data_IF_449790066084
#
_entry.id   IF_449790066084
#
_cell.length_a   1.000
_cell.length_b   1.000
_cell.length_c   1.000
_cell.angle_alpha   90.00
_cell.angle_beta   90.00
_cell.angle_gamma   90.00
#
_symmetry.space_group_name_H-M   'P 1'
#
loop_
_entity.id
_entity.type
_entity.pdbx_description
1 polymer ?
#
# COMPACT_ATOMS: atom_id res chain seq x y z
N UNK A 1 0.50 -1.82 13.38
CA UNK A 1 0.15 -0.67 12.31
C UNK A 1 -0.17 -1.87 11.08
N UNK A 2 -0.79 -1.49 9.59
CA UNK A 2 -0.64 -2.11 8.75
C UNK A 2 -0.38 -0.78 7.51
N UNK A 3 0.46 -1.62 6.54
CA UNK A 3 0.40 0.12 5.46
C UNK A 3 -0.03 -1.35 4.23
N UNK A 4 -0.67 -0.06 3.51
CA UNK A 4 -1.38 -1.15 2.22
C UNK A 4 -0.86 0.01 0.80
N UNK A 5 -0.21 -0.95 0.10
CA UNK A 5 0.57 -0.05 -1.59
C UNK A 5 -0.11 0.15 -2.50
N UNK A 6 -1.18 0.44 -3.13
CA UNK A 6 -1.51 0.44 -4.36
C UNK A 6 -0.41 0.06 -5.99
N UNK A 7 0.00 -1.44 -6.12
CA UNK A 7 0.84 -1.07 -6.92
C UNK A 7 0.75 -1.44 -8.72
N UNK A 8 -0.75 -1.82 -8.61
CA UNK A 8 -1.25 -1.98 -9.95
C UNK A 8 -1.84 -0.91 -10.44
N UNK A 9 -1.99 -0.74 -11.51
CA UNK A 9 -2.77 -0.07 -12.67
C UNK A 9 -4.17 0.01 -12.70
N UNK A 10 -5.14 0.75 -13.33
CA UNK A 10 -6.75 0.09 -13.15
C UNK A 10 -6.93 -0.61 -14.95
N UNK A 11 -5.97 -1.14 -15.36
CA UNK A 11 -6.54 -1.44 -16.77
C UNK A 11 -6.87 -3.25 -16.40
N UNK A 12 -7.69 -3.79 -17.22
CA UNK A 12 -8.22 -4.67 -16.92
C UNK A 12 -8.55 -5.31 -15.23
N UNK A 13 -9.15 -4.71 -14.49
CA UNK A 13 -9.55 -5.09 -13.12
C UNK A 13 -10.97 -4.95 -13.19
N UNK A 14 -11.11 -5.79 -12.70
CA UNK A 14 -12.99 -6.17 -12.00
C UNK A 14 -12.92 -5.01 -11.73
N UNK A 15 -14.43 -4.40 -11.67
CA UNK A 15 -15.41 -3.52 -11.08
C UNK A 15 -15.53 -3.65 -9.62
N UNK A 16 -15.63 -4.85 -9.21
CA UNK A 16 -15.63 -4.84 -7.67
C UNK A 16 -14.11 -4.36 -6.61
N UNK A 17 -12.66 -4.57 -7.53
CA UNK A 17 -12.05 -4.37 -6.70
C UNK A 17 -11.78 -3.14 -7.04
N UNK A 18 -11.84 -2.52 -8.22
CA UNK A 18 -11.56 -1.02 -8.84
C UNK A 18 -12.22 -0.13 -7.51
N UNK A 19 -13.62 -0.54 -7.29
CA UNK A 19 -14.32 0.43 -6.07
C UNK A 19 -14.02 0.00 -4.69
N UNK A 20 -13.39 -0.97 -4.30
CA UNK A 20 -12.63 -1.49 -2.77
C UNK A 20 -11.59 -0.37 -3.01
N UNK A 21 -11.13 -0.09 -4.05
CA UNK A 21 -9.97 1.16 -4.46
C UNK A 21 -10.50 2.15 -4.15
N UNK A 22 -11.03 2.49 -4.82
CA UNK A 22 -12.37 3.69 -4.28
C UNK A 22 -12.75 3.87 -2.91
N UNK A 23 -13.27 2.86 -2.52
CA UNK A 23 -13.19 3.29 -1.01
C UNK A 23 -12.06 3.40 -0.03
N UNK A 24 -10.91 2.78 -0.28
CA UNK A 24 -9.75 2.85 0.24
C UNK A 24 -9.71 4.18 0.34
N UNK A 25 -9.93 5.12 -0.66
CA UNK A 25 -9.02 5.83 -1.09
C UNK A 25 -7.38 5.37 -2.19
N UNK A 26 -7.33 4.51 -2.18
CA UNK A 26 -6.23 4.11 -3.18
C UNK A 26 -6.59 4.61 -5.07
N UNK A 27 -6.55 5.95 -5.39
CA UNK A 27 -6.63 6.36 -6.40
C UNK A 27 -6.21 6.15 -7.49
N UNK A 28 -4.84 6.31 -7.16
CA UNK A 28 -3.62 6.10 -8.03
C UNK A 28 -2.98 4.83 -8.10
N UNK A 29 -1.28 5.01 -8.93
CA UNK A 29 -0.76 4.16 -8.68
C UNK A 29 0.37 4.44 -7.52
N UNK A 30 1.07 3.78 -6.67
CA UNK A 30 1.91 3.78 -5.80
C UNK A 30 1.34 5.18 -4.43
N UNK A 31 -0.01 4.82 -4.62
CA UNK A 31 -1.23 5.44 -3.12
C UNK A 31 -0.69 4.29 -1.98
N UNK A 32 -0.83 4.83 -0.89
CA UNK A 32 -0.42 4.34 0.03
C UNK A 32 -1.38 4.63 1.26
N UNK A 33 -2.14 4.06 2.26
CA UNK A 33 -2.71 3.90 3.58
C UNK A 33 -2.61 3.30 4.46
N UNK A 34 -2.21 3.81 5.57
CA UNK A 34 -1.87 3.56 7.23
C UNK A 34 -2.87 2.95 7.90
N UNK A 35 -2.73 1.66 8.48
CA UNK A 35 -4.33 1.75 8.68
C UNK A 35 -3.48 1.41 10.49
N UNK A 36 -4.38 1.97 11.31
CA UNK A 36 -4.01 1.62 12.85
C UNK A 36 -4.52 0.55 13.41
N UNK A 37 -5.92 0.12 13.56
CA UNK A 37 -6.33 -0.57 13.88
C UNK A 37 -7.54 -1.22 12.48
N UNK A 38 -6.95 -2.76 11.71
CA UNK A 38 -7.91 -3.11 11.24
C UNK A 38 -9.47 -3.43 11.62
N UNK A 39 -10.37 -2.89 10.96
CA UNK A 39 -11.66 -3.45 11.64
C UNK A 39 -12.15 -4.90 10.48
N UNK A 40 -12.70 -5.52 11.01
CA UNK A 40 -13.31 -6.76 10.01
C UNK A 40 -13.58 -6.69 8.81
N UNK A 41 -14.08 -5.36 8.33
CA UNK A 41 -14.36 -4.75 7.40
C UNK A 41 -13.47 -4.50 6.19
N UNK A 42 -12.11 -3.66 6.77
CA UNK A 42 -11.12 -3.46 5.95
C UNK A 42 -10.27 -4.75 5.89
N UNK A 43 -10.35 -5.90 7.01
CA UNK A 43 -9.95 -7.06 6.43
C UNK A 43 -10.39 -7.84 5.03
N UNK A 44 -11.74 -8.09 5.28
CA UNK A 44 -12.34 -8.11 4.10
C UNK A 44 -12.05 -7.77 2.47
N UNK A 45 -12.11 -6.25 2.57
CA UNK A 45 -11.27 -5.80 1.71
C UNK A 45 -9.94 -5.83 1.15
N UNK A 46 -8.59 -6.03 2.23
CA UNK A 46 -7.65 -6.85 1.73
C UNK A 46 -7.63 -7.42 1.33
N UNK A 47 -8.17 -8.53 1.55
CA UNK A 47 -7.86 -9.86 0.91
C UNK A 47 -8.97 -9.65 -0.49
N UNK A 48 -9.83 -9.13 -0.49
CA UNK A 48 -10.46 -9.16 -1.68
C UNK A 48 -9.21 -8.20 -2.99
N UNK A 49 -8.49 -7.58 -2.31
CA UNK A 49 -7.33 -6.41 -3.35
C UNK A 49 -6.13 -7.01 -3.08
N UNK A 50 -5.40 -7.78 -2.48
CA UNK A 50 -4.35 -8.65 -2.32
C UNK A 50 -3.28 -8.68 -3.12
N UNK A 51 -4.07 -9.63 -4.32
CA UNK A 51 -3.59 -9.69 -5.64
C UNK A 51 -2.62 -8.20 -6.50
N UNK A 52 -3.20 -7.15 -6.01
CA UNK A 52 -2.90 -6.06 -6.89
C UNK A 52 -2.12 -4.90 -5.48
N UNK A 53 -2.30 -4.85 -4.75
CA UNK A 53 -1.65 -4.51 -3.78
C UNK A 53 0.03 -5.52 -3.02
N UNK A 54 0.67 -4.35 -2.25
CA UNK A 54 1.02 -4.86 -1.39
C UNK A 54 0.97 -4.26 -0.08
N UNK A 55 0.97 -5.21 1.36
CA UNK A 55 0.58 -4.96 2.68
C UNK A 55 1.76 -5.36 3.32
N UNK A 56 1.24 -4.94 4.40
CA UNK A 56 2.41 -5.75 5.37
C UNK A 56 2.15 -4.54 6.83
N UNK A 57 2.83 -5.38 8.40
CA UNK A 57 3.05 -4.95 9.35
C UNK A 57 4.66 -3.40 9.14
N UNK A 58 3.80 -2.49 9.20
CA UNK A 58 4.26 -0.87 9.54
C UNK A 58 5.11 -0.85 10.69
N UNK A 59 6.58 -0.49 10.91
CA UNK A 59 7.11 -0.55 11.76
C UNK A 59 7.13 1.28 12.26
N UNK A 60 7.06 1.71 13.94
CA UNK A 60 7.09 3.12 14.78
C UNK A 60 8.23 4.10 13.49
N UNK A 61 9.63 3.49 13.36
CA UNK A 61 10.67 4.60 12.90
C UNK A 61 10.16 4.50 11.81
N UNK A 62 9.74 3.79 10.81
CA UNK A 62 9.22 4.06 9.12
C UNK A 62 7.85 4.78 9.18
N UNK A 63 7.28 4.83 10.06
CA UNK A 63 5.89 6.09 10.10
C UNK A 63 6.66 7.18 10.17
N UNK A 64 7.15 7.38 11.31
CA UNK A 64 8.00 8.73 11.63
C UNK A 64 8.28 9.37 10.03
N UNK A 65 9.30 8.47 9.80
CA UNK A 65 10.11 9.03 8.05
C UNK A 65 9.17 9.34 7.37
N UNK A 66 7.84 8.31 6.97
CA UNK A 66 6.98 8.19 6.34
C UNK A 66 6.05 9.91 6.36
N UNK A 67 5.82 10.25 7.57
CA UNK A 67 5.32 11.89 8.17
C UNK A 67 6.04 13.06 7.42
N UNK A 68 7.61 12.65 8.02
CA UNK A 68 8.31 13.64 7.68
C UNK A 68 8.51 14.02 6.13
N UNK A 69 8.67 12.88 5.22
CA UNK A 69 8.68 13.11 4.19
C UNK A 69 7.47 12.97 3.19
N UNK A 70 6.32 12.77 3.63
CA UNK A 70 5.39 12.81 2.89
C UNK A 70 3.97 13.00 3.58
N UNK A 71 4.52 13.75 4.81
CA UNK A 71 3.14 14.30 5.44
C UNK A 71 2.42 15.55 4.93
N UNK A 72 1.41 15.40 3.99
CA UNK A 72 0.75 16.92 4.00
C UNK A 72 -0.17 17.18 5.08
N UNK A 73 0.17 18.67 5.28
CA UNK A 73 -0.64 19.04 5.94
C UNK A 73 -2.10 18.76 5.52
N UNK A 74 -2.68 17.34 5.98
CA UNK A 74 -4.12 17.47 6.01
C UNK A 74 -4.94 16.99 7.75
N UNK A 75 -6.62 17.84 7.44
CA UNK A 75 -7.13 18.25 8.12
C UNK A 75 -8.31 16.96 8.34
N UNK A 76 -8.19 15.54 7.94
CA UNK A 76 -9.13 14.28 7.54
C UNK A 76 -8.68 13.23 8.25
N UNK A 77 -9.49 12.25 8.68
CA UNK A 77 -9.35 10.72 8.99
C UNK A 77 -8.68 9.80 8.70
N UNK A 78 -8.72 10.16 6.93
CA UNK A 78 -7.79 9.31 6.24
C UNK A 78 -6.09 9.38 5.71
N UNK A 79 -5.51 8.81 6.27
CA UNK A 79 -3.63 8.94 6.37
C UNK A 79 -3.95 8.46 5.01
N UNK A 80 -4.15 8.98 3.56
CA UNK A 80 -3.65 8.31 2.30
C UNK A 80 -1.95 9.17 1.99
N UNK A 81 -0.96 8.54 1.83
CA UNK A 81 -0.14 9.07 1.29
C UNK A 81 0.01 8.83 0.31
N UNK A 82 1.39 9.46 -0.96
CA UNK A 82 1.43 9.18 -2.23
C UNK A 82 3.11 9.27 -2.06
N UNK A 83 3.41 7.73 -2.65
CA UNK A 83 4.97 7.48 -2.65
C UNK A 83 5.32 7.91 -3.65
N UNK A 84 6.79 7.95 -3.84
CA UNK A 84 7.72 7.59 -5.38
C UNK A 84 7.79 6.33 -5.27
N UNK A 85 7.79 6.40 -6.99
CA UNK A 85 8.04 5.06 -7.38
C UNK A 85 9.35 4.24 -6.78
N UNK A 86 9.61 3.21 -6.11
CA UNK A 86 10.35 2.37 -5.68
C UNK A 86 11.81 2.43 -6.50
N UNK A 87 12.85 3.10 -5.83
CA UNK A 87 14.12 2.48 -6.46
C UNK A 87 14.84 1.54 -6.57
N UNK A 88 15.57 1.65 -7.77
CA UNK A 88 16.39 -0.17 -8.48
C UNK A 88 15.10 -0.95 -8.71
N UNK A 89 13.33 -0.01 -9.06
CA UNK A 89 12.63 -1.26 -10.21
C UNK A 89 12.26 -2.10 -8.86
N UNK A 90 10.86 -3.04 -9.37
CA UNK A 90 10.28 -3.61 -8.78
C UNK A 90 9.04 -4.57 -10.05
N UNK A 91 8.93 -5.53 -9.89
CA UNK A 91 8.40 -6.63 -10.81
C UNK A 91 7.31 -7.08 -10.16
N UNK A 92 6.12 -5.54 -10.74
CA UNK A 92 4.86 -5.04 -9.93
C UNK A 92 3.89 -6.12 -10.57
N UNK A 93 4.05 -7.66 -11.31
CA UNK A 93 3.18 -8.89 -11.59
C UNK A 93 3.45 -10.01 -10.70
N UNK A 94 4.52 -9.81 -10.06
CA UNK A 94 5.00 -10.79 -9.50
C UNK A 94 4.14 -10.89 -7.77
N UNK A 95 4.16 -12.32 -7.35
CA UNK A 95 3.90 -12.06 -5.95
C UNK A 95 5.58 -11.68 -4.92
N UNK A 96 4.91 -11.41 -3.63
CA UNK A 96 6.45 -11.49 -3.02
C UNK A 96 7.04 -13.12 -2.41
N UNK A 97 8.31 -12.61 -2.18
CA UNK A 97 8.58 -14.18 -2.41
C UNK A 97 9.44 -15.04 -3.91
N UNK A 98 8.59 -14.36 -5.15
CA UNK A 98 9.41 -14.99 -6.08
C UNK A 98 9.60 -13.57 -7.05
N UNK A 99 11.26 -13.83 -7.20
CA UNK A 99 12.24 -12.80 -7.54
C UNK A 99 12.05 -11.56 -7.07
N UNK A 100 11.83 -10.64 -7.94
CA UNK A 100 11.94 -9.14 -7.36
C UNK A 100 10.43 -8.84 -7.22
N UNK A 101 9.07 -9.36 -6.82
CA UNK A 101 7.73 -9.59 -6.49
C UNK A 101 7.24 -8.58 -5.45
N UNK A 102 6.34 -8.08 -5.60
CA UNK A 102 5.51 -7.20 -4.69
C UNK A 102 4.40 -7.58 -3.96
N UNK A 103 3.49 -8.31 -4.75
CA UNK A 103 2.18 -8.49 -4.40
C UNK A 103 1.80 -9.13 -3.58
N UNK A 104 0.80 -9.18 -2.49
CA UNK A 104 0.49 -9.71 -1.56
C UNK A 104 0.94 -8.95 -0.41
N UNK A 105 0.99 -10.08 0.48
CA UNK A 105 1.79 -9.79 2.07
C UNK A 105 3.65 -9.91 2.34
N UNK A 106 3.57 -8.55 2.59
CA UNK A 106 5.22 -8.43 2.84
C UNK A 106 5.78 -8.84 4.24
N UNK A 107 4.71 -9.16 5.32
CA UNK A 107 5.01 -8.84 7.02
C UNK A 107 5.37 -8.02 6.90
N UNK A 108 7.04 -7.86 7.65
CA UNK A 108 7.96 -7.02 8.15
C UNK A 108 8.71 -6.16 7.26
N UNK A 109 9.25 -6.87 6.02
CA UNK A 109 9.91 -6.64 4.94
C UNK A 109 9.03 -5.22 4.45
N UNK A 110 8.01 -5.24 4.50
CA UNK A 110 7.06 -3.69 3.62
C UNK A 110 7.75 -2.39 3.99
N UNK A 111 9.07 -2.20 5.02
CA UNK A 111 9.45 -1.46 5.99
C UNK A 111 10.69 -1.04 4.48
N UNK A 112 11.34 -2.21 4.42
CA UNK A 112 12.14 -1.71 3.27
C UNK A 112 11.47 -1.08 1.84
N UNK A 113 10.54 -1.99 1.47
CA UNK A 113 9.77 -0.98 -0.09
C UNK A 113 9.42 0.44 0.60
N UNK A 114 8.74 0.76 1.45
CA UNK A 114 8.21 2.03 1.93
C UNK A 114 9.57 3.07 1.73
N UNK A 115 10.96 2.26 2.30
CA UNK A 115 12.11 3.45 2.76
C UNK A 115 12.45 3.25 1.06
N UNK A 116 12.39 2.41 0.17
CA UNK A 116 13.02 2.57 -1.08
C UNK A 116 11.82 3.75 -2.26
N UNK A 117 10.55 3.81 -1.29
CA UNK A 117 10.06 4.74 -2.46
C UNK A 117 9.61 6.03 -1.22
N UNK A 118 9.86 6.32 -0.57
CA UNK A 118 9.91 7.75 0.51
C UNK A 118 11.27 8.34 -0.31
#
# INVERSE_FOLDING_TARGET
>A
MIVIIRISGDVKIREEVRETFRRLGLTRKYSCIVLDKPTPVEMGMIKEIKDFVAFGELDAETYKKLIEARGKKFKEKTKVFRLHPPRKGIDSKLHFGVKKGVLGNHGKEINKLVERML
#
